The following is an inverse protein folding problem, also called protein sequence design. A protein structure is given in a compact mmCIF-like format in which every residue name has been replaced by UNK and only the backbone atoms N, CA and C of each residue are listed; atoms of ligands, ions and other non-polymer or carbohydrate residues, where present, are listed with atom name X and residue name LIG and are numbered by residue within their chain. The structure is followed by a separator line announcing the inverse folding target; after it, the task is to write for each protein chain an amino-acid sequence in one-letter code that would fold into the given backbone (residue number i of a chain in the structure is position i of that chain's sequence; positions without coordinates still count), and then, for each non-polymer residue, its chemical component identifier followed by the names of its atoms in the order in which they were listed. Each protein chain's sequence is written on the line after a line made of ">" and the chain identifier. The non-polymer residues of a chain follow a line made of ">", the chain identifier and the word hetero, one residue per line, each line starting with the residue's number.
data_IF_829646691517
#
_entry.id   IF_829646691517
#
_cell.length_a   1.000
_cell.length_b   1.000
_cell.length_c   1.000
_cell.angle_alpha   90.00
_cell.angle_beta   90.00
_cell.angle_gamma   90.00
#
_symmetry.space_group_name_H-M   'P 1'
#
loop_
_entity.id
_entity.type
_entity.pdbx_description
1 polymer ?
#
# COMPACT_ATOMS: atom_id res chain seq x y z
N UNK A 1 -12.51 21.68 -30.77
CA UNK A 1 -12.13 20.74 -29.51
C UNK A 1 -12.97 19.36 -29.87
N UNK A 2 -14.41 19.47 -30.12
CA UNK A 2 -15.22 18.35 -30.14
C UNK A 2 -14.88 17.44 -31.14
N UNK A 3 -14.59 17.84 -32.16
CA UNK A 3 -14.25 16.52 -33.39
C UNK A 3 -12.92 16.09 -32.86
N UNK A 4 -12.01 16.66 -32.63
CA UNK A 4 -10.84 16.01 -32.54
C UNK A 4 -11.04 14.84 -31.11
N UNK A 5 -12.01 15.21 -29.95
CA UNK A 5 -12.26 14.22 -28.69
C UNK A 5 -13.08 12.99 -29.55
N UNK A 6 -14.00 13.20 -30.54
CA UNK A 6 -14.78 12.30 -31.16
C UNK A 6 -14.05 11.18 -32.35
N UNK A 7 -12.76 12.21 -32.92
CA UNK A 7 -11.84 11.21 -34.05
C UNK A 7 -11.29 10.55 -32.77
N UNK A 8 -10.50 10.97 -31.61
CA UNK A 8 -9.81 9.66 -30.74
C UNK A 8 -10.55 8.76 -29.91
N UNK A 9 -11.63 9.16 -29.90
CA UNK A 9 -12.15 8.02 -28.77
C UNK A 9 -12.82 6.79 -30.35
N UNK A 10 -13.02 7.63 -31.07
CA UNK A 10 -13.49 6.27 -32.43
C UNK A 10 -12.14 5.36 -33.01
N UNK A 11 -10.96 6.36 -32.70
CA UNK A 11 -9.67 5.19 -32.36
C UNK A 11 -9.27 4.44 -31.51
N UNK A 12 -9.55 4.65 -30.27
CA UNK A 12 -9.60 3.50 -29.27
C UNK A 12 -10.79 3.09 -29.33
N UNK A 13 -12.07 3.20 -29.37
CA UNK A 13 -13.00 1.93 -29.73
C UNK A 13 -12.69 1.22 -30.77
N UNK A 14 -12.01 1.58 -31.68
CA UNK A 14 -11.95 0.46 -33.06
C UNK A 14 -10.81 -0.41 -32.96
N UNK A 15 -10.17 -0.31 -31.47
CA UNK A 15 -8.54 -1.40 -31.38
C UNK A 15 -9.35 -2.43 -29.58
N UNK A 16 -9.49 -3.20 -30.05
CA UNK A 16 -10.43 -4.25 -29.09
C UNK A 16 -8.84 -3.96 -27.65
N UNK A 17 -8.05 -3.92 -27.75
CA UNK A 17 -6.79 -3.80 -26.63
C UNK A 17 -7.24 -2.54 -26.26
N UNK A 18 -7.26 -1.42 -26.89
CA UNK A 18 -7.48 0.05 -26.48
C UNK A 18 -8.84 0.56 -25.68
N UNK A 19 -9.50 -0.43 -26.20
CA UNK A 19 -10.84 -0.28 -25.94
C UNK A 19 -11.12 -0.49 -24.12
N UNK A 20 -10.72 -2.08 -23.97
CA UNK A 20 -10.68 -2.84 -22.68
C UNK A 20 -9.26 -1.60 -21.60
N UNK A 21 -8.09 -1.55 -22.32
CA UNK A 21 -7.57 -0.82 -21.19
C UNK A 21 -7.76 0.65 -21.03
N UNK A 22 -8.93 1.52 -22.09
CA UNK A 22 -9.14 2.94 -21.47
C UNK A 22 -10.64 2.43 -20.75
N UNK A 23 -10.96 1.20 -20.73
CA UNK A 23 -12.64 0.92 -19.79
C UNK A 23 -12.46 1.35 -18.22
N UNK A 24 -13.86 1.47 -17.58
CA UNK A 24 -13.43 0.89 -16.45
C UNK A 24 -13.15 -0.29 -15.70
N UNK A 25 -13.20 -0.91 -16.75
CA UNK A 25 -12.98 -2.55 -16.61
C UNK A 25 -11.67 -2.68 -16.41
N UNK A 26 -10.74 -2.06 -17.02
CA UNK A 26 -9.23 -2.56 -16.56
C UNK A 26 -8.53 -1.78 -15.38
N UNK A 27 -9.40 0.00 -15.23
CA UNK A 27 -8.66 0.65 -14.64
C UNK A 27 -9.43 0.28 -12.99
N UNK A 28 -10.76 -0.24 -12.63
CA UNK A 28 -10.89 -0.72 -11.72
C UNK A 28 -10.26 -1.39 -10.89
N UNK A 29 -10.20 -2.78 -11.58
CA UNK A 29 -8.89 -3.65 -10.38
C UNK A 29 -7.69 -2.94 -10.32
N UNK A 30 -7.00 -2.24 -11.42
CA UNK A 30 -5.74 -1.85 -11.37
C UNK A 30 -5.38 -0.34 -10.26
N UNK A 31 -6.89 0.00 -9.87
CA UNK A 31 -6.62 1.48 -8.69
C UNK A 31 -6.60 0.66 -7.77
N UNK A 32 -7.04 -0.46 -7.72
CA UNK A 32 -7.40 -1.56 -6.40
C UNK A 32 -5.76 -1.51 -5.87
N UNK A 33 -4.76 -1.65 -6.57
CA UNK A 33 -3.53 -2.01 -6.48
C UNK A 33 -2.73 -0.37 -5.93
N UNK A 34 -3.37 0.60 -6.21
CA UNK A 34 -2.50 1.72 -5.74
C UNK A 34 -2.40 1.82 -3.97
N UNK A 35 -3.51 1.21 -3.36
CA UNK A 35 -3.27 1.51 -1.78
C UNK A 35 -2.17 0.39 -1.48
N UNK A 36 -2.42 -0.93 -1.91
CA UNK A 36 -1.38 -1.81 -1.22
C UNK A 36 0.58 -1.60 -1.21
N UNK A 37 -0.02 -0.71 -2.67
CA UNK A 37 2.01 -0.11 -3.12
C UNK A 37 2.03 0.61 -2.03
N UNK A 38 1.12 1.60 -1.42
CA UNK A 38 1.77 2.85 -1.20
C UNK A 38 1.74 1.92 0.40
N UNK A 39 1.10 1.08 0.89
CA UNK A 39 1.10 0.77 2.32
C UNK A 39 2.66 -0.26 1.95
N UNK A 40 3.26 -0.66 1.10
CA UNK A 40 4.21 -1.17 1.05
C UNK A 40 5.54 -0.06 1.32
N UNK A 41 5.41 1.22 0.38
CA UNK A 41 5.94 2.19 0.60
C UNK A 41 6.22 2.90 1.99
N UNK A 42 5.25 2.58 2.89
CA UNK A 42 5.27 3.58 4.21
C UNK A 42 6.25 3.09 5.53
N UNK A 43 6.52 1.12 4.80
CA UNK A 43 7.08 0.54 5.78
C UNK A 43 8.57 1.13 5.54
N UNK A 44 9.44 1.64 4.68
CA UNK A 44 10.53 2.17 4.80
C UNK A 44 10.52 4.03 5.04
N UNK A 45 9.63 4.40 5.97
CA UNK A 45 9.22 5.59 6.77
C UNK A 45 9.71 5.01 8.22
N UNK A 46 10.31 6.72 8.74
CA UNK A 46 10.45 6.43 10.28
C UNK A 46 9.56 5.95 11.13
N UNK A 47 9.62 4.82 12.06
CA UNK A 47 9.02 4.05 13.17
C UNK A 47 8.46 4.82 14.28
N UNK A 48 8.84 6.02 14.27
CA UNK A 48 8.65 7.21 15.36
C UNK A 48 6.77 7.57 14.28
N UNK A 49 6.59 7.83 13.27
CA UNK A 49 5.24 8.19 12.66
C UNK A 49 4.27 6.98 12.52
N UNK A 50 4.27 5.64 13.13
CA UNK A 50 3.70 4.57 12.96
C UNK A 50 2.55 4.68 14.04
N UNK A 51 1.54 4.40 13.50
CA UNK A 51 -0.01 4.93 14.62
C UNK A 51 -0.12 3.48 14.88
N UNK A 52 -0.10 3.17 16.05
CA UNK A 52 -0.59 1.72 16.47
C UNK A 52 -1.87 1.10 16.12
N UNK A 53 -3.01 2.04 16.55
CA UNK A 53 -4.21 2.04 16.06
C UNK A 53 -4.94 1.94 14.39
N UNK A 54 -4.54 2.84 14.24
CA UNK A 54 -4.63 2.96 12.83
C UNK A 54 -4.03 1.61 11.74
N UNK A 55 -2.67 1.05 12.48
CA UNK A 55 -2.09 0.07 11.82
C UNK A 55 -3.10 -1.18 12.02
N UNK A 56 -3.46 -1.24 13.57
CA UNK A 56 -4.17 -2.38 14.12
C UNK A 56 -5.98 -2.65 12.81
N UNK A 57 -6.46 -1.70 13.47
CA UNK A 57 -7.54 -1.21 12.18
C UNK A 57 -7.17 -2.08 11.01
N UNK A 58 -5.84 -1.46 10.17
CA UNK A 58 -5.68 -2.06 9.15
C UNK A 58 -5.43 -3.59 8.95
N UNK A 59 -4.65 -3.96 10.11
CA UNK A 59 -4.35 -5.64 9.86
C UNK A 59 -5.84 -6.05 9.74
N UNK A 60 -6.53 -5.94 10.78
CA UNK A 60 -8.12 -6.62 10.84
C UNK A 60 -8.90 -6.09 9.60
N UNK A 61 -8.88 -5.13 8.67
CA UNK A 61 -9.23 -4.83 7.46
C UNK A 61 -9.14 -5.75 6.84
N UNK A 62 -8.13 -5.69 6.49
CA UNK A 62 -6.86 -6.50 4.95
C UNK A 62 -7.59 -7.84 5.25
N UNK A 63 -7.09 -8.53 6.39
CA UNK A 63 -7.83 -10.11 6.89
C UNK A 63 -9.33 -10.17 6.47
N UNK A 64 -10.22 -9.44 6.89
CA UNK A 64 -11.68 -9.44 6.69
C UNK A 64 -12.19 -9.85 5.44
N UNK A 65 -11.61 -8.49 4.64
CA UNK A 65 -11.59 -8.39 2.82
C UNK A 65 -10.48 -9.63 1.92
N UNK A 66 -9.88 -10.21 2.70
CA UNK A 66 -9.15 -11.46 2.12
C UNK A 66 -10.50 -12.58 2.61
N UNK A 67 -11.02 -13.07 3.62
CA UNK A 67 -12.11 -13.62 3.93
C UNK A 67 -13.14 -13.52 2.78
N UNK A 68 -13.40 -12.42 2.61
CA UNK A 68 -14.62 -12.37 1.76
C UNK A 68 -14.48 -12.09 0.59
N UNK A 69 -13.33 -11.97 -0.04
CA UNK A 69 -12.68 -11.58 -1.46
C UNK A 69 -12.75 -13.14 -1.82
N UNK A 70 -12.33 -14.85 -1.13
CA UNK A 70 -12.52 -15.68 -1.22
C UNK A 70 -14.08 -16.41 -0.80
N UNK A 71 -15.07 -15.74 0.03
CA UNK A 71 -16.28 -15.97 -0.13
C UNK A 71 -17.41 -16.12 -1.00
N UNK A 72 -16.79 -15.17 -1.70
CA UNK A 72 -17.75 -14.22 -2.72
C UNK A 72 -17.67 -15.67 -3.83
N UNK A 73 -18.89 -15.11 -4.62
CA UNK A 73 -19.17 -16.59 -6.03
C UNK A 73 -19.66 -15.40 -7.38
N UNK A 74 -18.58 -15.32 -8.37
CA UNK A 74 -16.96 -16.10 -8.64
C UNK A 74 -16.25 -15.17 -7.69
N UNK A 75 -15.18 -16.10 -7.10
CA UNK A 75 -13.90 -15.46 -6.20
C UNK A 75 -13.20 -14.68 -7.16
N UNK A 76 -12.78 -13.54 -6.17
CA UNK A 76 -12.25 -12.76 -6.61
C UNK A 76 -10.58 -12.96 -6.17
N UNK A 77 -9.87 -13.33 -7.42
CA UNK A 77 -8.65 -13.53 -7.02
C UNK A 77 -7.37 -12.39 -7.07
N UNK A 78 -8.12 -11.33 -7.43
CA UNK A 78 -7.22 -9.91 -7.51
C UNK A 78 -7.67 -8.76 -6.25
N UNK A 79 -8.29 -9.30 -5.80
CA UNK A 79 -8.77 -8.56 -4.40
C UNK A 79 -8.05 -9.39 -3.36
N UNK A 80 -8.45 -10.53 -2.82
CA UNK A 80 -7.41 -11.49 -2.34
C UNK A 80 -5.90 -10.85 -2.50
N UNK A 81 -5.33 -10.94 -3.35
CA UNK A 81 -3.62 -10.59 -3.83
C UNK A 81 -3.75 -9.05 -3.55
N UNK A 82 -4.32 -8.23 -3.63
CA UNK A 82 -4.82 -6.93 -3.11
C UNK A 82 -4.53 -6.93 -1.47
N UNK A 83 -5.63 -7.19 -0.79
CA UNK A 83 -5.51 -7.01 0.58
C UNK A 83 -4.16 -8.21 1.43
N UNK A 84 -4.00 -9.12 0.71
CA UNK A 84 -3.03 -10.26 1.23
C UNK A 84 -1.89 -9.05 1.05
N UNK A 85 -1.19 -8.23 -0.12
CA UNK A 85 -0.75 -7.26 0.10
C UNK A 85 -0.41 -6.76 0.95
N UNK A 86 -1.67 -5.59 1.63
CA UNK A 86 -1.86 -4.52 2.34
C UNK A 86 -1.82 -5.51 3.79
N UNK A 87 -2.09 -6.60 3.99
CA UNK A 87 -2.27 -7.55 5.47
C UNK A 87 -0.83 -7.74 5.42
N UNK A 88 0.24 -7.92 4.49
CA UNK A 88 1.75 -8.37 4.83
C UNK A 88 2.65 -7.09 5.61
N UNK A 89 2.05 -5.93 4.24
CA UNK A 89 3.25 -4.60 4.84
C UNK A 89 2.34 -3.65 6.15
N UNK A 90 1.10 -4.04 6.34
CA UNK A 90 0.43 -3.46 7.57
C UNK A 90 0.98 -4.49 8.97
N UNK A 91 1.07 -5.86 9.11
CA UNK A 91 2.03 -6.68 9.66
C UNK A 91 3.16 -6.50 10.15
N UNK A 92 3.90 -6.23 8.90
CA UNK A 92 5.60 -5.49 8.72
C UNK A 92 5.34 -4.12 9.63
N UNK A 93 4.61 -2.79 9.34
CA UNK A 93 4.49 -1.93 10.17
C UNK A 93 3.79 -2.11 11.83
N UNK A 94 3.16 -3.30 12.42
CA UNK A 94 3.35 -3.18 13.28
C UNK A 94 4.15 -3.76 13.78
N UNK A 95 4.81 -5.06 13.56
CA UNK A 95 5.83 -5.25 13.90
C UNK A 95 6.95 -4.30 14.12
N UNK A 96 6.91 -3.52 13.34
CA UNK A 96 7.73 -2.34 13.61
C UNK A 96 7.96 -0.85 14.60
N UNK A 97 6.25 -0.85 14.79
CA UNK A 97 5.55 0.01 15.97
C UNK A 97 5.91 -0.99 17.05
N UNK A 98 5.91 -2.05 17.23
CA UNK A 98 5.81 -2.93 18.69
C UNK A 98 7.67 -2.96 18.56
N UNK A 99 8.66 -3.14 17.84
CA UNK A 99 9.67 -2.58 18.16
C UNK A 99 10.14 -1.62 18.62
N UNK A 100 10.12 -0.65 17.79
CA UNK A 100 10.03 1.03 17.99
C UNK A 100 9.76 0.81 19.73
N UNK A 101 8.77 1.30 19.74
CA UNK A 101 7.75 1.60 21.29
C UNK A 101 7.65 0.83 22.31
N UNK A 102 7.69 -0.04 22.24
CA UNK A 102 7.72 -1.41 23.23
C UNK A 102 8.92 -2.27 23.36
N UNK A 103 9.71 -3.01 22.48
CA UNK A 103 10.80 -3.36 22.77
C UNK A 103 12.45 -2.45 22.32
N UNK A 104 12.27 -1.60 22.84
CA UNK A 104 13.74 -0.52 23.21
C UNK A 104 14.24 -0.03 21.74
N UNK A 105 13.37 -0.44 20.85
CA UNK A 105 14.06 0.03 19.18
C UNK A 105 14.33 1.55 19.23
N UNK A 106 13.39 2.58 20.24
CA UNK A 106 13.28 3.78 20.03
C UNK A 106 14.53 4.25 21.01
N UNK A 107 15.33 3.80 22.10
CA UNK A 107 16.09 4.15 23.07
C UNK A 107 17.32 3.90 22.12
N UNK A 108 17.68 2.29 21.63
CA UNK A 108 18.45 2.12 20.34
C UNK A 108 18.80 3.11 19.50
N UNK A 109 17.68 3.50 18.63
CA UNK A 109 18.06 4.69 17.32
C UNK A 109 18.20 6.34 18.10
N UNK A 110 18.13 6.62 19.26
CA UNK A 110 18.38 7.59 19.92
C UNK A 110 20.00 7.75 20.20
N UNK A 111 20.18 6.84 21.04
CA UNK A 111 21.74 6.07 21.00
C UNK A 111 22.48 6.47 20.29
N UNK A 112 22.53 5.41 18.95
CA UNK A 112 22.77 5.75 17.96
C UNK A 112 23.18 7.17 16.75
N UNK A 113 21.82 7.80 16.81
CA UNK A 113 21.90 8.98 16.35
C UNK A 113 22.82 10.22 17.73
N UNK A 114 22.55 9.97 18.87
CA UNK A 114 23.48 10.45 19.58
C UNK A 114 25.14 10.21 19.49
N UNK A 115 25.19 9.07 19.33
CA UNK A 115 26.89 8.81 18.87
C UNK A 115 27.11 8.99 17.49
N UNK A 116 26.45 9.64 16.45
CA UNK A 116 26.66 9.96 15.25
C UNK A 116 27.06 11.07 15.18
N UNK A 117 26.27 12.25 15.92
CA UNK A 117 26.10 13.69 16.60
C UNK A 117 27.47 13.91 17.58
N UNK A 118 27.46 13.11 18.31
CA UNK A 118 29.26 13.18 19.01
C UNK A 118 30.64 13.18 17.76
N UNK A 119 30.41 12.16 17.01
CA UNK A 119 31.79 12.05 15.90
C UNK A 119 31.61 13.27 14.83
N UNK A 120 30.17 13.69 14.69
CA UNK A 120 30.16 14.90 13.59
C UNK A 120 30.79 16.23 14.21
N UNK A 121 30.61 16.27 15.96
CA UNK A 121 30.99 17.54 16.65
C UNK A 121 32.56 17.17 16.68
N UNK A 122 33.03 16.03 16.79
CA UNK A 122 34.45 16.29 16.77
C UNK A 122 35.53 15.97 15.68
N UNK A 123 35.09 16.33 14.25
CA UNK A 123 35.39 16.32 12.85
C UNK A 123 35.28 17.72 12.53
#
# INVERSE_FOLDING_TARGET
>A
MAAAIKAINAKIRSNKVLDYVCSTHFWGPVSNFGIPIAAVMDTQKDPEIISGPMTGALVVYAATFMRYSLAVTPKNYLLFACHLTNFGAQTTQAYRYLSYWNWGGREAQLAEKAKQGAVAAEA
#
